data_IF_437821303545
#
_entry.id   IF_437821303545
#
_cell.length_a   1.000
_cell.length_b   1.000
_cell.length_c   1.000
_cell.angle_alpha   90.00
_cell.angle_beta   90.00
_cell.angle_gamma   90.00
#
_symmetry.space_group_name_H-M   'P 1'
#
loop_
_entity.id
_entity.type
_entity.pdbx_description
1 polymer ?
#
# COMPACT_ATOMS: atom_id res chain seq x y z
N UNK A 1 -9.90 9.72 0.85
CA UNK A 1 -8.92 9.40 2.03
C UNK A 1 -9.05 8.05 2.41
N UNK A 2 -9.87 6.96 1.69
CA UNK A 2 -9.76 5.48 2.55
C UNK A 2 -8.71 4.99 1.71
N UNK A 3 -8.16 5.14 0.61
CA UNK A 3 -7.29 4.03 -0.11
C UNK A 3 -5.47 4.81 0.38
N UNK A 4 -5.36 5.70 1.56
CA UNK A 4 -4.53 6.16 2.50
C UNK A 4 -4.38 5.18 3.54
N UNK A 5 -5.26 4.79 4.30
CA UNK A 5 -5.64 4.10 5.38
C UNK A 5 -5.65 2.50 5.10
N UNK A 6 -5.77 2.31 3.38
CA UNK A 6 -5.50 1.05 2.96
C UNK A 6 -4.21 0.60 2.72
N UNK A 7 -3.24 1.27 2.55
CA UNK A 7 -2.01 1.61 1.78
C UNK A 7 -1.19 1.34 3.41
N UNK A 8 -1.39 2.47 4.07
CA UNK A 8 -1.10 2.01 5.50
C UNK A 8 -1.66 0.56 5.75
N UNK A 9 -2.27 0.27 5.82
CA UNK A 9 -2.72 -1.05 6.63
C UNK A 9 -1.80 -2.49 5.88
N UNK A 10 -1.49 -2.18 4.32
CA UNK A 10 -0.54 -3.15 3.55
C UNK A 10 0.61 -2.50 4.02
N UNK A 11 1.32 -1.65 4.43
CA UNK A 11 2.56 -1.28 5.18
C UNK A 11 2.40 -2.36 6.38
N UNK A 12 1.29 -2.03 7.41
CA UNK A 12 1.68 -2.81 8.67
C UNK A 12 1.21 -4.28 8.36
N UNK A 13 0.80 -4.94 7.21
CA UNK A 13 0.77 -6.38 7.13
C UNK A 13 2.29 -7.14 7.12
N UNK A 14 2.99 -5.99 6.53
CA UNK A 14 4.25 -6.41 5.91
C UNK A 14 5.74 -5.39 6.39
N UNK A 15 4.85 -5.09 7.79
CA UNK A 15 6.32 -4.25 8.14
C UNK A 15 7.49 -4.79 7.94
N UNK A 16 7.55 -5.87 8.63
CA UNK A 16 9.24 -6.32 8.67
C UNK A 16 10.10 -6.81 7.59
N UNK A 17 9.47 -6.87 6.67
CA UNK A 17 10.26 -6.99 4.84
C UNK A 17 9.89 -5.67 4.29
N UNK A 18 9.04 -4.97 4.73
CA UNK A 18 9.58 -2.93 4.51
C UNK A 18 10.37 -2.34 5.32
N UNK A 19 10.64 -2.76 6.50
CA UNK A 19 11.43 -2.73 7.14
C UNK A 19 13.32 -2.81 6.55
N UNK A 20 12.89 -4.29 6.19
CA UNK A 20 14.16 -4.53 5.83
C UNK A 20 14.57 -3.88 4.04
N UNK A 21 13.75 -4.15 3.68
CA UNK A 21 13.93 -2.99 2.38
C UNK A 21 14.73 -1.86 2.75
N UNK A 22 14.12 -1.02 3.32
CA UNK A 22 14.54 -0.21 3.85
C UNK A 22 15.84 0.09 3.95
N UNK A 23 16.57 -0.46 5.26
CA UNK A 23 17.54 -1.01 5.82
C UNK A 23 18.82 -1.15 4.44
N UNK A 24 18.29 -2.17 3.30
CA UNK A 24 18.97 -2.31 3.04
C UNK A 24 19.16 -1.64 1.65
N UNK A 25 18.39 -0.50 1.14
CA UNK A 25 18.59 0.84 0.36
C UNK A 25 19.36 1.67 0.82
N UNK A 26 20.60 2.14 -0.23
CA UNK A 26 21.44 2.61 0.09
C UNK A 26 20.88 4.52 -0.07
N UNK A 27 19.94 4.63 -0.19
CA UNK A 27 19.16 6.14 -0.02
C UNK A 27 17.84 5.53 0.01
N UNK A 28 16.58 6.81 0.57
CA UNK A 28 15.81 7.16 0.35
C UNK A 28 14.50 7.09 -0.81
N UNK A 29 15.54 7.57 -1.78
CA UNK A 29 14.59 7.58 -3.58
C UNK A 29 15.27 6.49 -3.87
N UNK A 30 15.87 5.41 -3.39
CA UNK A 30 16.16 4.03 -4.41
C UNK A 30 15.12 2.84 -3.68
N UNK A 31 14.54 2.88 -1.99
CA UNK A 31 13.73 2.70 -1.45
C UNK A 31 12.51 2.93 -1.68
N UNK A 32 12.10 3.87 -2.35
CA UNK A 32 10.90 4.58 -2.78
C UNK A 32 10.65 4.04 -3.89
N UNK A 33 11.71 3.66 -4.92
CA UNK A 33 11.40 3.23 -6.26
C UNK A 33 11.26 1.55 -6.23
N UNK A 34 12.11 0.89 -4.89
CA UNK A 34 11.96 -0.48 -4.95
C UNK A 34 10.76 -0.59 -3.86
N UNK A 35 10.32 0.23 -3.22
CA UNK A 35 8.55 0.03 -2.68
C UNK A 35 7.37 -0.29 -3.41
N UNK A 36 7.38 0.75 -4.70
CA UNK A 36 6.66 0.95 -5.51
C UNK A 36 6.79 0.00 -7.02
N UNK A 37 7.90 -0.71 -6.69
CA UNK A 37 8.01 -1.26 -7.72
C UNK A 37 7.76 -3.29 -7.47
N UNK A 38 7.75 -3.49 -5.83
CA UNK A 38 7.43 -4.69 -5.27
C UNK A 38 5.88 -4.69 -5.07
N UNK A 39 5.42 -5.98 -5.33
CA UNK A 39 3.77 -6.34 -4.96
C UNK A 39 3.80 -6.58 -3.64
N UNK A 40 3.04 -5.90 -3.02
CA UNK A 40 2.89 -6.32 -1.12
C UNK A 40 1.81 -7.55 -1.38
N UNK A 41 1.66 -8.40 -0.21
CA UNK A 41 0.35 -9.17 0.49
C UNK A 41 -0.54 -8.11 1.10
N UNK A 42 -1.84 -8.20 0.52
CA UNK A 42 -3.07 -6.95 0.86
C UNK A 42 -2.95 -7.19 2.32
N UNK A 43 -2.94 -8.62 3.19
CA UNK A 43 -3.25 -8.45 4.09
C UNK A 43 -4.87 -8.70 4.67
N UNK A 44 -5.29 -7.91 5.88
CA UNK A 44 -6.56 -7.47 5.93
C UNK A 44 -7.09 -7.02 4.96
N UNK A 45 -7.08 -5.89 4.19
CA UNK A 45 -7.53 -4.73 3.72
C UNK A 45 -8.53 -5.70 2.55
N UNK A 46 -8.22 -6.82 2.30
CA UNK A 46 -9.44 -7.14 1.45
C UNK A 46 -10.53 -7.21 1.81
N UNK A 47 -10.79 -7.98 3.24
CA UNK A 47 -11.59 -7.94 3.96
C UNK A 47 -12.34 -6.40 4.80
N UNK A 48 -11.32 -5.28 4.93
CA UNK A 48 -12.18 -4.38 4.76
C UNK A 48 -12.76 -3.75 3.81
N UNK A 49 -12.18 -3.46 2.78
CA UNK A 49 -13.00 -3.51 1.22
C UNK A 49 -14.03 -4.06 0.93
N UNK A 50 -14.61 -5.31 0.98
CA UNK A 50 -15.34 -6.23 0.95
C UNK A 50 -16.66 -5.70 1.95
N UNK A 51 -16.47 -4.92 3.29
CA UNK A 51 -17.51 -4.30 3.83
C UNK A 51 -17.57 -3.18 3.31
N UNK A 52 -16.87 -2.13 2.81
CA UNK A 52 -16.96 -0.83 2.25
C UNK A 52 -17.52 -0.79 0.69
N UNK A 53 -17.33 -1.87 0.03
CA UNK A 53 -18.25 -1.53 -1.47
C UNK A 53 -17.02 -0.78 -2.07
N UNK A 54 -16.85 -1.64 -3.34
CA UNK A 54 -16.17 -1.24 -4.31
C UNK A 54 -15.93 0.43 -4.86
N UNK A 55 -16.21 0.99 -4.80
CA UNK A 55 -15.79 2.75 -5.07
C UNK A 55 -15.50 3.52 -3.70
N UNK A 56 -15.49 2.54 -2.64
CA UNK A 56 -15.74 3.76 -1.34
C UNK A 56 -14.44 4.34 -0.99
N UNK A 57 -12.98 4.11 -1.59
CA UNK A 57 -11.98 3.89 -1.46
C UNK A 57 -10.99 4.61 -2.73
N UNK A 58 -11.67 4.72 -3.71
CA UNK A 58 -11.23 5.52 -5.39
C UNK A 58 -10.72 6.60 -4.97
N UNK A 59 -9.48 7.42 -4.91
CA UNK A 59 -9.44 8.37 -5.08
C UNK A 59 -10.38 9.36 -6.24
N UNK A 60 -10.65 10.66 -6.17
CA UNK A 60 -12.02 11.56 -6.70
C UNK A 60 -10.78 11.93 -8.06
N UNK A 61 -9.59 11.80 -8.25
CA UNK A 61 -8.64 12.52 -9.06
C UNK A 61 -8.26 11.17 -10.49
N UNK A 62 -8.90 9.96 -10.40
CA UNK A 62 -8.60 8.76 -11.40
C UNK A 62 -9.77 8.82 -12.04
N UNK A 63 -9.11 8.87 -13.55
CA UNK A 63 -10.64 9.16 -14.66
C UNK A 63 -10.99 7.81 -14.68
N UNK A 64 -12.50 7.60 -14.93
CA UNK A 64 -13.60 6.44 -14.92
C UNK A 64 -12.59 5.24 -16.02
N UNK A 65 -12.82 4.23 -15.24
CA UNK A 65 -12.52 2.81 -16.26
C UNK A 65 -13.24 2.27 -17.17
#
# INVERSE_FOLDING_TARGET
RGHILEGLTVALANIDEIIELIKASPSAAEAKEKLIAKGWSPGDVMAMLERAGQDACRPDDLPEI
#
